data_IF_274318985973
#
_entry.id   IF_274318985973
#
_cell.length_a   1.000
_cell.length_b   1.000
_cell.length_c   1.000
_cell.angle_alpha   90.00
_cell.angle_beta   90.00
_cell.angle_gamma   90.00
#
_symmetry.space_group_name_H-M   'P 1'
#
loop_
_entity.id
_entity.type
_entity.pdbx_description
1 polymer ?
#
# COMPACT_ATOMS: atom_id res chain seq x y z
N UNK A 1 21.07 -2.42 -40.67
CA UNK A 1 19.50 -3.94 -41.48
C UNK A 1 20.19 -4.75 -41.08
N UNK A 2 19.44 -5.35 -40.33
CA UNK A 2 19.30 -6.78 -39.87
C UNK A 2 20.09 -6.97 -38.80
N UNK A 3 19.73 -7.17 -37.59
CA UNK A 3 19.92 -8.50 -36.12
C UNK A 3 19.58 -9.81 -36.73
N UNK A 4 20.36 -10.65 -36.04
CA UNK A 4 20.11 -12.08 -36.43
C UNK A 4 20.03 -12.60 -34.81
N UNK A 5 18.98 -12.75 -33.93
CA UNK A 5 19.02 -13.02 -32.59
C UNK A 5 19.32 -14.71 -32.79
N UNK A 6 20.06 -14.78 -31.80
CA UNK A 6 20.26 -16.58 -32.05
C UNK A 6 19.71 -16.66 -30.21
N UNK A 7 18.62 -17.48 -30.46
CA UNK A 7 17.95 -18.21 -29.36
C UNK A 7 18.92 -19.54 -29.22
N UNK A 8 18.99 -19.62 -27.36
CA UNK A 8 19.45 -20.83 -26.66
C UNK A 8 18.41 -21.55 -25.96
N UNK A 9 17.92 -22.74 -26.52
CA UNK A 9 17.15 -23.80 -25.96
C UNK A 9 17.86 -24.40 -24.53
N UNK A 10 17.18 -24.06 -23.45
CA UNK A 10 17.23 -24.97 -22.26
C UNK A 10 15.91 -26.11 -22.44
N UNK A 11 16.03 -26.99 -22.04
CA UNK A 11 14.76 -28.02 -22.07
C UNK A 11 14.58 -27.99 -20.51
N UNK A 12 13.49 -27.95 -20.01
CA UNK A 12 13.08 -28.76 -18.61
C UNK A 12 12.24 -29.84 -18.48
N UNK A 13 12.23 -30.82 -18.88
CA UNK A 13 11.35 -32.38 -18.33
C UNK A 13 10.24 -31.95 -17.58
N UNK A 14 8.88 -32.27 -17.45
CA UNK A 14 8.41 -32.58 -15.96
C UNK A 14 8.03 -34.03 -15.93
N UNK A 15 8.14 -34.48 -14.82
CA UNK A 15 7.24 -36.11 -14.67
C UNK A 15 6.12 -35.88 -14.67
N UNK A 16 5.76 -36.72 -15.54
CA UNK A 16 4.07 -37.20 -15.42
C UNK A 16 4.28 -38.24 -14.49
N UNK A 17 2.83 -38.14 -13.59
CA UNK A 17 2.44 -39.29 -12.59
C UNK A 17 1.96 -39.43 -11.39
N UNK A 18 1.27 -38.52 -10.72
CA UNK A 18 1.20 -38.88 -9.38
C UNK A 18 -0.48 -38.93 -9.11
N UNK A 19 -1.24 -39.96 -9.04
CA UNK A 19 -2.50 -40.21 -9.21
C UNK A 19 -3.14 -38.95 -8.58
N UNK A 20 -4.36 -38.74 -8.38
CA UNK A 20 -5.83 -38.56 -7.77
C UNK A 20 -6.03 -39.09 -6.96
N UNK A 21 -5.98 -38.90 -6.14
CA UNK A 21 -7.16 -39.75 -5.27
C UNK A 21 -8.73 -38.99 -4.40
N UNK A 22 -9.74 -38.86 -4.74
CA UNK A 22 -10.65 -38.26 -4.29
C UNK A 22 -10.86 -38.57 -2.77
N UNK A 23 -10.68 -37.46 -1.74
CA UNK A 23 -11.24 -37.41 -0.56
C UNK A 23 -11.76 -36.33 -0.07
N UNK A 24 -12.61 -36.06 0.83
CA UNK A 24 -13.53 -34.73 1.12
C UNK A 24 -12.39 -33.55 2.15
N UNK A 25 -12.79 -32.48 1.79
CA UNK A 25 -12.41 -31.28 2.52
C UNK A 25 -13.34 -31.49 3.51
N UNK A 26 -12.49 -32.37 4.58
CA UNK A 26 -13.14 -31.58 6.18
C UNK A 26 -11.84 -31.10 6.77
N UNK A 27 -11.47 -29.87 6.54
CA UNK A 27 -10.96 -29.44 7.98
C UNK A 27 -11.17 -27.68 8.18
N UNK A 28 -11.41 -27.72 9.73
CA UNK A 28 -12.56 -27.18 10.19
C UNK A 28 -11.74 -25.59 10.23
N UNK A 29 -12.24 -24.08 9.68
CA UNK A 29 -12.25 -23.40 10.18
C UNK A 29 -12.55 -23.11 10.89
N UNK A 30 -11.73 -22.86 12.12
CA UNK A 30 -11.05 -22.39 13.65
C UNK A 30 -10.25 -21.43 13.94
N UNK A 31 -10.80 -19.82 13.21
CA UNK A 31 -10.87 -18.71 13.24
C UNK A 31 -11.51 -17.53 13.96
N UNK A 32 -12.01 -17.67 15.28
CA UNK A 32 -12.91 -17.13 16.09
C UNK A 32 -12.27 -16.89 16.92
N UNK A 33 -10.42 -16.30 17.38
CA UNK A 33 -10.07 -15.64 18.81
C UNK A 33 -9.31 -14.72 18.25
N UNK A 34 -9.97 -13.78 17.64
CA UNK A 34 -9.83 -12.24 17.20
C UNK A 34 -10.82 -11.34 18.02
N UNK A 35 -10.86 -10.61 19.07
CA UNK A 35 -11.97 -9.67 19.18
C UNK A 35 -12.45 -9.20 18.13
N UNK A 36 -13.11 -8.22 18.33
CA UNK A 36 -14.69 -8.13 17.27
C UNK A 36 -13.75 -6.49 16.83
N UNK A 37 -13.38 -5.76 17.84
CA UNK A 37 -12.48 -4.43 17.21
C UNK A 37 -10.94 -4.02 16.29
N UNK A 38 -10.83 -5.21 15.70
CA UNK A 38 -10.11 -5.29 14.58
C UNK A 38 -10.76 -5.11 13.24
N UNK A 39 -11.94 -4.67 12.90
CA UNK A 39 -12.84 -4.43 12.06
C UNK A 39 -12.61 -2.88 11.43
N UNK A 40 -12.09 -2.16 12.23
CA UNK A 40 -12.45 -0.62 11.82
C UNK A 40 -11.86 -0.04 11.08
N UNK A 41 -10.99 -0.30 11.49
CA UNK A 41 -9.38 0.32 10.24
C UNK A 41 -9.57 0.52 8.77
N UNK A 42 -10.49 -0.75 8.66
CA UNK A 42 -10.50 -0.49 6.58
C UNK A 42 -10.96 0.30 6.03
N UNK A 43 -11.43 1.27 6.31
CA UNK A 43 -12.92 1.81 5.59
C UNK A 43 -12.45 3.46 5.23
N UNK A 44 -11.10 3.65 5.78
CA UNK A 44 -11.06 5.40 5.67
C UNK A 44 -10.47 6.03 4.69
N UNK A 45 -9.65 4.90 3.90
CA UNK A 45 -8.96 5.83 2.37
C UNK A 45 -9.29 4.66 1.28
N UNK A 46 -10.18 4.78 0.28
CA UNK A 46 -10.45 4.83 -0.96
C UNK A 46 -10.93 5.64 -1.36
N UNK A 47 -10.52 6.70 -2.64
CA UNK A 47 -11.26 7.15 -3.41
C UNK A 47 -11.82 6.35 -4.78
N UNK A 48 -12.95 6.18 -4.58
CA UNK A 48 -13.77 5.50 -5.98
C UNK A 48 -12.76 5.76 -7.21
N UNK A 49 -12.92 4.40 -7.89
CA UNK A 49 -12.64 4.73 -9.24
C UNK A 49 -12.90 6.42 -10.24
N UNK A 50 -11.99 7.08 -10.50
CA UNK A 50 -12.17 8.10 -11.91
C UNK A 50 -12.56 7.30 -13.27
N UNK A 51 -13.85 6.95 -13.41
CA UNK A 51 -13.94 6.60 -14.88
C UNK A 51 -13.41 7.57 -15.97
N UNK A 52 -12.60 7.75 -16.90
CA UNK A 52 -12.74 8.47 -17.82
C UNK A 52 -13.83 7.96 -18.53
N UNK A 53 -14.49 8.95 -18.91
CA UNK A 53 -15.50 9.10 -19.83
C UNK A 53 -14.79 10.14 -21.14
N UNK A 54 -15.06 8.80 -22.24
CA UNK A 54 -14.43 9.02 -23.55
C UNK A 54 -15.67 9.76 -24.06
N UNK A 55 -15.60 10.48 -24.46
CA UNK A 55 -16.42 11.51 -25.97
C UNK A 55 -17.15 12.79 -25.58
N UNK A 56 -16.62 13.81 -26.45
CA UNK A 56 -16.92 14.89 -26.88
C UNK A 56 -16.70 14.85 -28.12
N UNK A 57 -17.62 14.57 -29.28
CA UNK A 57 -17.87 14.33 -30.54
C UNK A 57 -18.63 16.30 -31.09
N UNK A 58 -17.55 16.66 -31.47
CA UNK A 58 -17.69 18.24 -32.36
C UNK A 58 -18.86 17.83 -32.84
N UNK A 59 -20.46 18.26 -32.84
CA UNK A 59 -20.83 18.43 -34.08
C UNK A 59 -21.47 20.26 -34.31
N UNK A 60 -20.23 20.42 -35.51
CA UNK A 60 -21.00 21.61 -35.66
C UNK A 60 -21.86 21.45 -36.56
N UNK A 61 -22.91 22.52 -35.77
CA UNK A 61 -24.29 22.66 -36.62
C UNK A 61 -24.43 23.98 -36.86
N UNK A 62 -23.92 24.39 -38.17
CA UNK A 62 -24.32 25.27 -39.68
C UNK A 62 -25.81 25.88 -39.53
N UNK A 63 -26.45 27.11 -38.54
CA UNK A 63 -27.44 27.71 -39.10
C UNK A 63 -27.28 28.24 -39.92
N UNK A 64 -27.89 28.56 -41.28
CA UNK A 64 -27.81 29.09 -42.67
C UNK A 64 -29.11 30.03 -42.02
N UNK A 65 -28.87 31.39 -42.57
CA UNK A 65 -29.79 32.41 -43.25
C UNK A 65 -30.22 33.43 -41.81
N UNK A 66 -29.24 34.50 -42.04
CA UNK A 66 -30.36 36.11 -41.43
C UNK A 66 -28.85 36.57 -42.53
N UNK A 67 -29.60 37.70 -43.46
CA UNK A 67 -28.99 38.55 -44.39
C UNK A 67 -28.57 39.41 -43.54
N UNK A 68 -27.35 40.25 -44.08
CA UNK A 68 -26.72 41.61 -43.75
C UNK A 68 -27.48 42.35 -43.29
N UNK A 69 -27.54 43.01 -42.10
CA UNK A 69 -28.49 44.61 -41.60
C UNK A 69 -27.29 45.06 -41.48
N UNK A 70 -27.19 45.96 -42.66
CA UNK A 70 -26.26 46.87 -42.62
C UNK A 70 -26.12 48.13 -41.52
N UNK A 71 -25.97 47.72 -40.49
CA UNK A 71 -25.94 49.51 -39.34
C UNK A 71 -24.65 50.20 -39.43
N UNK A 72 -25.19 51.25 -40.15
CA UNK A 72 -23.92 52.48 -40.27
C UNK A 72 -23.72 52.87 -38.38
N UNK A 73 -22.66 52.40 -38.19
CA UNK A 73 -22.48 52.02 -36.78
C UNK A 73 -21.19 53.12 -36.96
N UNK A 74 -20.46 54.18 -35.50
CA UNK A 74 -19.93 55.36 -35.65
C UNK A 74 -18.62 54.67 -35.44
N UNK A 75 -17.48 54.73 -35.99
CA UNK A 75 -16.00 54.05 -35.72
C UNK A 75 -15.21 54.84 -34.93
N UNK A 76 -15.77 54.00 -33.55
CA UNK A 76 -14.78 54.17 -31.91
C UNK A 76 -13.58 53.45 -32.38
N UNK A 77 -12.09 54.16 -32.57
CA UNK A 77 -10.87 53.96 -32.75
C UNK A 77 -10.40 53.79 -31.43
N UNK A 78 -11.52 52.82 -30.12
CA UNK A 78 -11.18 52.35 -29.30
C UNK A 78 -9.98 51.03 -29.08
N UNK A 79 -8.45 50.90 -28.79
CA UNK A 79 -7.75 49.47 -28.97
C UNK A 79 -8.16 49.35 -28.21
N UNK A 80 -8.84 48.29 -27.75
CA UNK A 80 -9.11 46.95 -27.08
C UNK A 80 -7.91 46.20 -26.87
N UNK A 81 -7.09 46.55 -26.19
CA UNK A 81 -6.17 45.56 -25.69
C UNK A 81 -6.55 44.76 -25.05
N UNK A 82 -6.64 43.74 -26.15
CA UNK A 82 -6.62 42.37 -25.62
C UNK A 82 -5.83 41.70 -24.68
N UNK A 83 -5.94 42.00 -23.17
CA UNK A 83 -5.09 41.64 -22.24
C UNK A 83 -5.12 40.30 -22.54
N UNK A 84 -4.58 39.40 -23.33
CA UNK A 84 -4.67 38.01 -23.81
C UNK A 84 -3.39 37.88 -22.64
N UNK A 85 -3.49 37.09 -21.25
CA UNK A 85 -2.56 36.85 -20.23
C UNK A 85 -2.29 35.59 -21.32
N UNK A 86 -0.60 35.17 -21.18
CA UNK A 86 -0.08 34.27 -21.81
C UNK A 86 -0.47 33.33 -21.11
N UNK A 87 -0.95 32.00 -21.38
CA UNK A 87 -1.23 30.29 -21.07
C UNK A 87 0.26 30.47 -20.76
N UNK A 88 0.35 30.19 -19.23
CA UNK A 88 1.31 29.97 -18.67
C UNK A 88 1.72 28.36 -19.06
N UNK A 89 2.66 27.50 -19.48
CA UNK A 89 3.16 26.16 -19.48
C UNK A 89 3.28 25.84 -18.23
N UNK A 90 2.68 24.85 -18.12
CA UNK A 90 3.08 24.27 -16.71
C UNK A 90 3.94 23.59 -17.23
N UNK A 91 5.27 23.08 -15.81
CA UNK A 91 6.21 22.16 -15.87
C UNK A 91 6.04 21.00 -15.95
N UNK A 92 7.16 19.94 -16.80
CA UNK A 92 6.74 18.37 -17.12
C UNK A 92 6.87 18.17 -15.65
N UNK A 93 6.38 17.07 -15.01
CA UNK A 93 6.47 16.78 -13.87
C UNK A 93 6.99 15.87 -13.51
N UNK A 94 7.92 16.24 -12.66
CA UNK A 94 9.36 14.75 -13.04
C UNK A 94 8.99 13.75 -12.00
N UNK A 95 8.29 12.67 -12.24
CA UNK A 95 7.45 11.84 -11.24
C UNK A 95 8.66 10.96 -10.32
N UNK A 96 9.79 11.32 -10.97
CA UNK A 96 10.62 10.23 -9.72
C UNK A 96 10.78 11.34 -8.33
N UNK A 97 11.44 12.59 -8.36
CA UNK A 97 11.29 13.37 -7.63
C UNK A 97 9.84 13.50 -6.66
N UNK A 98 9.00 13.31 -7.73
CA UNK A 98 7.35 13.37 -6.56
C UNK A 98 7.45 11.87 -6.18
N UNK A 99 7.84 10.92 -6.55
CA UNK A 99 7.76 9.62 -5.64
C UNK A 99 8.78 9.36 -4.45
N UNK A 100 9.97 9.85 -4.97
CA UNK A 100 10.98 9.36 -3.83
C UNK A 100 10.82 10.39 -2.61
N UNK A 101 10.35 11.82 -2.90
CA UNK A 101 9.49 12.79 -2.13
C UNK A 101 8.10 12.50 -1.35
N UNK A 102 7.65 11.42 -1.66
CA UNK A 102 6.31 11.28 -0.87
C UNK A 102 6.17 10.48 0.26
N UNK A 103 5.93 11.64 1.02
CA UNK A 103 5.43 10.96 2.78
C UNK A 103 5.10 9.74 3.27
N UNK A 104 4.52 9.37 2.60
CA UNK A 104 4.36 7.73 2.65
C UNK A 104 5.32 6.33 2.29
N UNK A 105 5.39 5.51 3.24
CA UNK A 105 6.52 4.14 3.40
C UNK A 105 5.94 3.80 2.00
N UNK A 106 6.50 4.13 0.73
CA UNK A 106 5.94 3.07 -0.28
C UNK A 106 7.58 2.17 -0.81
N UNK A 107 7.47 1.01 -1.16
CA UNK A 107 8.86 0.35 -2.14
C UNK A 107 7.96 -0.13 -3.55
N UNK A 108 8.42 -0.11 -4.19
CA UNK A 108 8.55 -0.80 -5.34
C UNK A 108 9.12 -2.11 -6.04
N UNK A 109 8.05 -3.17 -6.40
CA UNK A 109 8.50 -4.36 -6.83
C UNK A 109 8.36 -4.98 -8.55
N UNK A 110 9.29 -5.53 -8.78
CA UNK A 110 9.00 -6.51 -9.55
C UNK A 110 8.63 -8.02 -9.57
N UNK A 111 7.93 -8.24 -10.43
CA UNK A 111 7.09 -9.61 -10.20
C UNK A 111 7.92 -10.41 -9.50
N UNK A 112 9.09 -10.84 -10.04
CA UNK A 112 10.17 -11.43 -8.92
C UNK A 112 10.50 -10.91 -7.78
N UNK A 113 9.92 -9.76 -7.17
CA UNK A 113 10.37 -9.11 -5.63
C UNK A 113 11.35 -8.39 -5.59
N UNK A 114 12.08 -8.51 -7.01
CA UNK A 114 13.35 -7.15 -6.72
C UNK A 114 12.79 -5.67 -6.92
N UNK A 115 13.51 -5.17 -5.43
CA UNK A 115 13.12 -3.69 -5.46
C UNK A 115 13.53 -2.86 -6.54
N UNK A 116 13.15 -1.73 -7.27
CA UNK A 116 13.53 -1.13 -8.08
C UNK A 116 13.25 0.44 -7.99
N UNK A 117 12.21 0.87 -6.54
CA UNK A 117 12.09 2.10 -6.46
C UNK A 117 11.74 1.92 -4.66
N UNK A 118 11.85 2.96 -3.64
CA UNK A 118 11.54 3.64 -2.63
C UNK A 118 11.48 4.42 -2.45
N UNK A 119 10.38 5.02 -1.51
CA UNK A 119 10.64 6.90 -1.41
C UNK A 119 11.27 7.23 -0.32
N UNK A 120 11.52 8.30 -0.32
CA UNK A 120 12.87 8.48 1.42
C UNK A 120 11.81 8.44 2.42
N UNK A 121 10.76 8.52 2.87
CA UNK A 121 10.01 8.15 3.82
C UNK A 121 10.50 6.89 4.37
N UNK A 122 10.33 5.56 3.48
CA UNK A 122 10.85 4.31 3.86
C UNK A 122 11.51 3.96 3.92
N UNK A 123 12.82 4.53 3.47
CA UNK A 123 14.49 4.76 4.10
C UNK A 123 14.84 5.15 5.73
N UNK A 124 14.18 6.22 5.73
CA UNK A 124 14.41 6.57 6.95
C UNK A 124 13.78 5.59 8.34
N UNK A 125 12.53 5.31 7.86
CA UNK A 125 11.83 4.51 9.02
C UNK A 125 12.21 3.41 9.21
N UNK A 126 13.03 2.69 7.82
CA UNK A 126 13.86 1.24 7.68
C UNK A 126 14.83 1.84 8.53
N UNK A 127 15.67 2.42 8.38
CA UNK A 127 16.92 2.96 8.77
C UNK A 127 17.92 2.57 7.51
N UNK A 128 17.42 2.38 6.37
CA UNK A 128 18.27 1.62 5.53
C UNK A 128 18.66 2.65 4.38
N UNK A 129 20.15 2.08 3.56
CA UNK A 129 19.97 3.11 2.16
C UNK A 129 19.70 2.71 1.35
N UNK A 130 19.50 3.60 0.03
CA UNK A 130 18.92 3.87 -1.42
C UNK A 130 19.73 2.59 -2.02
N UNK A 131 21.07 2.93 -2.24
CA UNK A 131 22.22 2.06 -2.80
C UNK A 131 22.01 0.83 -2.24
N UNK A 132 21.91 0.62 -1.13
CA UNK A 132 22.45 -0.67 -0.47
C UNK A 132 20.92 -1.74 -0.61
N UNK A 133 20.30 -1.27 -1.32
CA UNK A 133 18.54 -1.97 -1.47
C UNK A 133 18.21 -1.82 -2.43
N UNK A 134 18.18 -0.90 -3.60
CA UNK A 134 17.62 -1.02 -4.84
C UNK A 134 18.45 -2.35 -5.71
N UNK A 135 17.56 -2.69 -6.62
CA UNK A 135 18.15 -4.33 -7.56
C UNK A 135 18.38 -5.39 -6.84
N UNK A 136 17.73 -5.43 -4.98
CA UNK A 136 18.01 -6.85 -4.74
C UNK A 136 16.03 -7.21 -3.82
N UNK A 137 16.54 -9.00 -3.40
CA UNK A 137 15.10 -9.17 -3.37
C UNK A 137 14.71 -8.55 -1.87
N UNK A 138 13.51 -8.68 -2.16
CA UNK A 138 12.78 -7.63 -0.92
C UNK A 138 13.14 -8.43 0.51
N UNK A 139 13.17 -10.06 0.41
CA UNK A 139 13.16 -10.78 1.77
C UNK A 139 14.65 -11.06 2.24
N UNK A 140 15.84 -10.61 1.08
CA UNK A 140 17.49 -10.58 1.15
C UNK A 140 17.48 -9.59 2.03
N UNK A 141 16.69 -8.14 1.75
CA UNK A 141 16.87 -7.35 2.51
C UNK A 141 16.15 -7.04 4.07
N UNK A 142 14.76 -7.24 3.85
CA UNK A 142 13.97 -7.40 4.69
C UNK A 142 13.67 -9.22 5.31
N UNK A 143 14.62 -9.68 5.94
CA UNK A 143 14.63 -11.06 6.66
C UNK A 143 13.61 -11.18 7.83
N UNK A 144 13.30 -12.38 8.24
CA UNK A 144 12.31 -12.07 9.60
C UNK A 144 13.71 -12.33 10.87
N UNK A 145 13.25 -11.92 11.83
CA UNK A 145 14.04 -11.45 13.09
C UNK A 145 14.07 -13.10 13.33
N UNK A 146 15.74 -13.46 13.04
CA UNK A 146 15.96 -14.59 14.03
C UNK A 146 15.70 -15.21 15.05
N UNK A 147 15.42 -14.73 15.93
CA UNK A 147 15.51 -14.28 17.53
C UNK A 147 14.09 -14.55 17.91
N UNK A 148 12.83 -14.36 17.29
CA UNK A 148 11.55 -14.62 17.27
C UNK A 148 11.47 -15.98 16.39
N UNK A 149 11.24 -17.11 16.82
CA UNK A 149 10.57 -17.73 16.05
C UNK A 149 9.62 -17.84 15.82
N UNK A 150 8.54 -17.19 16.49
CA UNK A 150 6.99 -17.03 16.33
C UNK A 150 6.73 -16.01 15.31
N UNK A 151 8.12 -15.32 14.44
CA UNK A 151 7.68 -14.41 13.52
C UNK A 151 6.96 -14.76 12.49
N UNK A 152 6.00 -14.45 11.79
CA UNK A 152 4.78 -14.88 10.40
C UNK A 152 5.24 -13.66 9.90
N UNK A 153 5.93 -12.92 9.56
CA UNK A 153 5.59 -11.46 8.95
C UNK A 153 6.09 -11.74 7.60
N UNK A 154 7.26 -12.00 7.53
CA UNK A 154 7.81 -12.74 6.23
C UNK A 154 7.06 -13.81 5.02
N UNK A 155 6.60 -14.78 6.11
CA UNK A 155 5.32 -16.23 5.33
C UNK A 155 4.14 -15.28 4.81
N UNK A 156 3.50 -14.21 6.10
CA UNK A 156 1.97 -13.32 5.55
C UNK A 156 2.48 -12.30 4.61
N UNK A 157 3.95 -11.66 4.36
CA UNK A 157 3.93 -11.14 3.20
C UNK A 157 4.09 -11.69 1.55
N UNK A 158 4.80 -13.25 1.88
CA UNK A 158 4.83 -13.82 0.47
C UNK A 158 3.89 -14.03 0.24
N UNK A 159 2.80 -14.26 0.74
CA UNK A 159 1.48 -15.21 0.77
C UNK A 159 0.30 -13.81 0.04
N UNK A 160 0.78 -12.69 0.59
CA UNK A 160 -0.15 -11.49 0.11
C UNK A 160 0.79 -11.25 -1.27
N UNK A 161 1.87 -11.37 -1.35
CA UNK A 161 2.71 -10.83 -2.67
C UNK A 161 2.09 -11.60 -3.70
N UNK A 162 1.92 -13.64 -3.67
CA UNK A 162 1.55 -14.16 -4.45
C UNK A 162 0.16 -13.99 -4.87
N UNK A 163 -0.65 -13.80 -3.79
CA UNK A 163 -2.09 -13.53 -4.08
C UNK A 163 -2.13 -12.24 -4.74
N UNK A 164 -1.61 -10.99 -4.93
CA UNK A 164 -1.64 -9.87 -5.68
C UNK A 164 -0.83 -10.45 -7.04
N UNK A 165 0.06 -11.27 -7.45
CA UNK A 165 0.25 -11.56 -8.97
C UNK A 165 -0.45 -12.70 -9.42
N UNK A 166 -0.91 -13.42 -8.60
CA UNK A 166 -2.19 -14.28 -9.00
C UNK A 166 -3.48 -13.69 -9.27
N UNK A 167 -3.83 -13.09 -8.58
CA UNK A 167 -5.34 -12.57 -8.77
C UNK A 167 -5.49 -11.34 -9.08
N UNK A 168 -4.43 -10.33 -9.72
CA UNK A 168 -4.15 -8.85 -9.75
C UNK A 168 -5.04 -8.11 -9.30
N UNK A 169 -5.21 -8.45 -8.20
CA UNK A 169 -5.85 -7.27 -7.04
C UNK A 169 -5.29 -6.76 -5.96
N UNK A 170 -5.53 -5.67 -5.84
CA UNK A 170 -5.05 -5.50 -4.34
C UNK A 170 -4.90 -5.98 -3.32
N UNK A 171 -4.31 -6.46 -2.16
CA UNK A 171 -4.36 -6.98 -0.81
C UNK A 171 -3.75 -6.60 0.26
N UNK A 172 -4.62 -5.99 1.14
CA UNK A 172 -4.38 -5.75 2.55
C UNK A 172 -3.91 -6.78 3.33
N UNK A 173 -3.14 -6.54 3.89
CA UNK A 173 -2.79 -7.98 5.15
C UNK A 173 -3.48 -6.49 6.65
N UNK A 174 -3.22 -7.78 7.56
CA UNK A 174 -3.03 -7.27 8.79
C UNK A 174 -2.44 -6.65 9.33
N UNK A 175 -2.75 -5.86 10.21
CA UNK A 175 -1.15 -5.56 11.52
C UNK A 175 -0.07 -6.89 11.53
N UNK A 176 0.97 -6.25 11.05
CA UNK A 176 2.18 -7.48 11.84
C UNK A 176 3.07 -6.40 12.52
N UNK A 177 4.01 -7.29 13.37
CA UNK A 177 4.74 -6.90 14.49
C UNK A 177 5.91 -6.62 13.40
N UNK A 178 6.59 -5.48 13.08
CA UNK A 178 7.94 -5.87 12.59
C UNK A 178 8.88 -5.20 13.36
N UNK A 179 9.97 -5.74 13.72
CA UNK A 179 10.93 -5.05 14.75
C UNK A 179 11.99 -4.62 13.97
N UNK A 180 12.40 -3.20 13.47
CA UNK A 180 13.50 -2.69 13.07
C UNK A 180 14.77 -2.81 14.01
N UNK A 181 15.68 -3.20 13.48
CA UNK A 181 17.05 -3.47 13.74
C UNK A 181 17.58 -1.99 13.38
N UNK A 182 18.53 -1.88 15.07
CA UNK A 182 18.78 -0.27 14.64
C UNK A 182 20.43 -0.29 14.97
N UNK A 183 20.60 0.23 13.88
CA UNK A 183 22.40 0.53 13.46
C UNK A 183 23.27 0.27 15.00
N UNK A 184 24.10 -0.34 14.69
CA UNK A 184 25.27 -0.65 15.62
C UNK A 184 25.73 1.00 16.31
N UNK A 185 26.05 1.76 15.14
CA UNK A 185 25.92 2.85 16.17
C UNK A 185 25.39 3.84 16.60
N UNK A 186 23.79 3.61 16.85
CA UNK A 186 23.28 3.75 17.41
C UNK A 186 22.70 3.30 18.74
N UNK A 187 23.58 1.97 18.91
CA UNK A 187 22.84 1.23 20.88
C UNK A 187 22.60 -0.06 19.87
N UNK A 188 22.41 -0.45 18.60
CA UNK A 188 22.14 -1.73 18.09
C UNK A 188 20.64 -2.12 18.38
N UNK A 189 20.32 -3.74 18.75
CA UNK A 189 19.09 -3.76 19.05
C UNK A 189 17.69 -3.48 18.31
N UNK A 190 16.38 -3.98 18.62
CA UNK A 190 15.29 -4.06 18.00
C UNK A 190 14.48 -2.81 18.26
N UNK A 191 13.66 -2.20 17.40
CA UNK A 191 12.57 -1.43 17.91
C UNK A 191 11.53 -2.18 17.38
N UNK A 192 10.19 -2.26 18.45
CA UNK A 192 9.13 -2.84 18.19
C UNK A 192 8.39 -1.43 17.57
N UNK A 193 7.78 -2.05 16.26
CA UNK A 193 6.86 -0.94 15.50
C UNK A 193 5.64 -2.25 14.68
N UNK A 194 4.57 -1.39 14.10
CA UNK A 194 3.34 -2.07 14.10
C UNK A 194 3.03 -1.80 12.76
N UNK A 195 2.94 -2.38 11.75
CA UNK A 195 3.11 -2.23 10.25
C UNK A 195 1.86 -2.98 9.87
N UNK A 196 0.81 -2.13 8.85
CA UNK A 196 -0.47 -2.53 8.12
C UNK A 196 -0.05 -2.36 6.86
N UNK A 197 0.17 -3.11 5.91
CA UNK A 197 1.16 -3.69 4.80
C UNK A 197 -0.55 -3.29 3.47
N UNK A 198 -0.30 -2.54 2.29
CA UNK A 198 -0.95 -3.04 1.56
C UNK A 198 -0.41 -3.34 -0.21
N UNK A 199 -0.88 -4.36 -0.70
CA UNK A 199 0.16 -4.46 -1.59
C UNK A 199 -0.77 -4.55 -2.96
N UNK A 200 -0.55 -3.74 -4.06
CA UNK A 200 -1.08 -3.31 -4.89
C UNK A 200 -0.42 -3.62 -6.71
N UNK A 201 -0.91 -3.74 -7.78
CA UNK A 201 -0.42 -4.56 -8.92
C UNK A 201 -0.25 -3.39 -9.82
N UNK A 202 0.68 -2.70 -10.06
CA UNK A 202 0.85 -1.92 -11.36
C UNK A 202 1.07 -2.30 -12.63
N UNK A 203 -0.23 -2.07 -13.84
CA UNK A 203 0.10 -3.02 -15.09
C UNK A 203 0.32 -2.08 -15.76
N UNK A 204 0.91 -3.04 -16.67
CA UNK A 204 1.59 -2.27 -17.94
C UNK A 204 1.60 -2.54 -19.17
N UNK A 205 1.44 -1.93 -20.43
CA UNK A 205 0.82 -1.66 -21.51
C UNK A 205 0.52 -3.51 -22.15
N UNK A 206 0.70 -4.32 -21.91
CA UNK A 206 0.35 -5.87 -22.40
C UNK A 206 -0.91 -6.01 -21.48
N UNK A 207 -1.47 -5.53 -20.47
CA UNK A 207 -2.08 -5.84 -19.34
C UNK A 207 -1.41 -7.17 -18.55
N UNK A 208 0.01 -6.79 -18.60
CA UNK A 208 0.80 -7.47 -17.17
C UNK A 208 1.01 -6.81 -16.00
N UNK A 209 1.26 -7.51 -14.83
CA UNK A 209 1.41 -6.73 -14.03
C UNK A 209 3.14 -6.72 -14.34
N UNK A 210 3.44 -5.23 -14.39
CA UNK A 210 5.12 -4.66 -14.21
C UNK A 210 5.69 -4.42 -12.67
N UNK A 211 4.76 -4.26 -12.36
CA UNK A 211 5.02 -4.24 -10.77
C UNK A 211 4.30 -4.12 -9.77
N UNK A 212 4.53 -4.00 -8.44
CA UNK A 212 3.62 -3.88 -7.31
C UNK A 212 4.35 -3.02 -6.47
N UNK A 213 3.27 -2.28 -5.99
CA UNK A 213 3.73 -0.96 -4.86
C UNK A 213 3.14 -1.56 -4.12
N UNK A 214 4.00 -1.51 -2.53
CA UNK A 214 3.88 -2.05 -1.46
C UNK A 214 3.79 -1.11 -0.54
N UNK A 215 2.59 -0.24 0.11
CA UNK A 215 2.95 0.67 0.93
C UNK A 215 2.61 -0.15 2.07
N UNK A 216 3.41 0.81 3.57
CA UNK A 216 2.96 0.61 4.83
C UNK A 216 2.33 1.81 5.64
N UNK A 217 1.57 1.61 6.10
CA UNK A 217 1.42 2.66 7.78
C UNK A 217 2.17 2.05 8.86
N UNK A 218 2.59 3.04 9.54
CA UNK A 218 2.88 2.94 11.01
C UNK A 218 2.21 3.02 11.86
N UNK A 219 1.51 2.14 12.76
CA UNK A 219 0.14 1.70 13.55
C UNK A 219 0.95 1.45 14.81
N UNK A 220 2.29 2.13 15.53
CA UNK A 220 2.97 1.10 16.15
C UNK A 220 1.82 2.13 17.78
N UNK A 221 2.10 4.02 17.37
CA UNK A 221 0.93 4.44 18.63
C UNK A 221 -0.24 4.13 18.79
N UNK A 222 -0.78 3.86 17.77
CA UNK A 222 -2.20 3.25 17.78
C UNK A 222 -2.77 1.96 18.62
N UNK A 223 -1.68 1.06 18.43
CA UNK A 223 -1.25 -0.17 19.34
C UNK A 223 -1.44 0.00 20.52
N UNK A 224 0.26 1.01 20.88
CA UNK A 224 0.36 0.97 22.20
C UNK A 224 -0.61 1.67 22.73
N UNK A 225 -1.54 2.99 22.24
CA UNK A 225 -2.40 3.72 22.86
C UNK A 225 -3.67 2.69 23.54
N UNK A 226 -3.75 1.49 23.01
CA UNK A 226 -4.71 0.54 22.47
C UNK A 226 -4.55 -0.73 24.05
N UNK A 227 -3.07 -0.83 23.77
CA UNK A 227 -2.71 -1.82 24.75
C UNK A 227 -2.85 -1.23 25.92
N UNK A 228 -2.55 -0.12 26.00
CA UNK A 228 -3.14 0.99 27.41
C UNK A 228 -4.12 0.68 28.14
N UNK A 229 -5.11 0.89 27.28
CA UNK A 229 -6.26 1.51 27.35
C UNK A 229 -6.93 0.15 28.04
N UNK A 230 -6.46 -1.18 27.36
CA UNK A 230 -6.51 -2.77 28.06
C UNK A 230 -6.33 -2.95 29.42
N UNK A 231 -4.71 -2.63 29.49
CA UNK A 231 -4.41 -2.64 30.67
C UNK A 231 -5.09 -1.88 31.93
N UNK A 232 -5.37 -0.62 31.49
CA UNK A 232 -5.73 0.21 32.60
C UNK A 232 -7.56 -0.37 33.02
N UNK A 233 -7.90 -1.35 31.78
CA UNK A 233 -9.15 -1.62 32.05
C UNK A 233 -9.27 -3.15 32.80
N UNK A 234 -8.35 -3.69 33.18
CA UNK A 234 -7.88 -4.86 33.49
C UNK A 234 -7.55 -4.21 34.56
N UNK A 235 -6.81 -3.59 34.81
CA UNK A 235 -6.46 -3.26 36.50
C UNK A 235 -7.66 -2.58 37.05
N UNK A 236 -8.39 -1.46 36.53
CA UNK A 236 -9.83 -0.73 37.15
C UNK A 236 -10.60 -2.13 37.78
N UNK A 237 -11.08 -3.33 36.79
CA UNK A 237 -11.79 -4.50 37.11
C UNK A 237 -11.46 -5.31 38.42
N UNK A 238 -9.37 -5.21 38.51
CA UNK A 238 -9.09 -5.82 39.85
C UNK A 238 -9.53 -5.33 41.21
N UNK A 239 -9.29 -4.08 41.12
CA UNK A 239 -9.29 -2.89 42.01
C UNK A 239 -10.80 -3.11 42.45
N UNK A 240 -12.05 -2.72 41.47
CA UNK A 240 -13.37 -3.29 41.61
C UNK A 240 -13.48 -4.09 42.53
N UNK A 241 -12.78 -5.61 42.22
CA UNK A 241 -12.95 -6.75 42.62
C UNK A 241 -12.63 -7.20 44.62
N UNK A 242 -11.59 -6.30 44.25
CA UNK A 242 -10.98 -6.39 45.75
C UNK A 242 -11.48 -5.11 46.49
N UNK A 243 -12.16 -4.17 46.29
CA UNK A 243 -13.11 -3.37 47.39
C UNK A 243 -14.13 -4.36 47.15
N UNK A 244 -14.96 -4.94 46.38
CA UNK A 244 -16.26 -6.02 46.99
C UNK A 244 -15.79 -6.85 47.95
N UNK A 245 -14.68 -7.60 47.81
CA UNK A 245 -14.18 -8.50 48.80
C UNK A 245 -14.05 -7.88 50.07
N UNK A 246 -12.67 -7.10 50.04
CA UNK A 246 -12.91 -6.27 51.80
C UNK A 246 -14.39 -5.70 52.06
N UNK A 247 -15.12 -4.96 51.52
CA UNK A 247 -16.86 -4.83 52.17
C UNK A 247 -17.53 -6.05 52.27
N UNK A 248 -17.08 -7.28 51.64
CA UNK A 248 -18.12 -8.34 52.08
C UNK A 248 -16.96 -9.20 53.42
N UNK A 249 -16.00 -9.13 53.38
CA UNK A 249 -15.43 -9.67 54.75
C UNK A 249 -15.40 -8.24 55.92
N UNK A 250 -15.71 -6.95 55.94
CA UNK A 250 -16.20 -6.02 56.89
C UNK A 250 -17.59 -6.31 57.13
N UNK A 251 -18.41 -6.87 56.25
CA UNK A 251 -19.93 -7.40 56.76
C UNK A 251 -20.17 -8.59 57.35
N UNK A 252 -19.38 -9.14 56.72
CA UNK A 252 -18.82 -10.35 58.23
C UNK A 252 -18.45 -10.63 59.25
N UNK A 253 -18.00 -9.41 59.54
CA UNK A 253 -17.34 -9.31 61.03
C UNK A 253 -18.33 -8.18 61.54
N UNK A 254 -19.14 -7.86 61.38
CA UNK A 254 -19.82 -7.08 62.17
C UNK A 254 -20.93 -7.51 62.65
#
# INVERSE_FOLDING_TARGET
MKFTCRFLKSAYTFPQDAKLSDGPSQFPVQSNDLPSAYRTVRDSYFPTAIRASTQARSRSTAIKGLGPVVTKGCWFKGRRRALTRPLRSLPTPDFRALFESAPGFYLVLTPDLTIVAVSDAYLQATMTKRAEILDRGFFDVFPANPDDPGATGVSNLSASLERVLRNRTSDAMAVQKYDIRQPESEGGGFEERYWSPVNSPIFGPNQQIAYIIHRVEDVTESVRLQQQGVEQAKLNENLLSRAQKVEAEIFLRA
#
